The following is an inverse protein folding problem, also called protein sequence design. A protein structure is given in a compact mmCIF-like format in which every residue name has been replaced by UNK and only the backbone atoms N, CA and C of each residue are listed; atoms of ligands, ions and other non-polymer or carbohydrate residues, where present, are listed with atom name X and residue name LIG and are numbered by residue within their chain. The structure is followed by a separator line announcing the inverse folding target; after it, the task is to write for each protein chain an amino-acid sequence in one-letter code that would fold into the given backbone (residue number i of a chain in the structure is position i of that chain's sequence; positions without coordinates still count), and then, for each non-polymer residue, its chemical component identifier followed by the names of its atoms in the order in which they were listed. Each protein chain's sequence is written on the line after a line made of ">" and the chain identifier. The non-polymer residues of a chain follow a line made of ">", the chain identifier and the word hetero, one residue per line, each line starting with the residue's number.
data_IF_835185431957
#
_entry.id   IF_835185431957
#
_cell.length_a   1.000
_cell.length_b   1.000
_cell.length_c   1.000
_cell.angle_alpha   90.00
_cell.angle_beta   90.00
_cell.angle_gamma   90.00
#
_symmetry.space_group_name_H-M   'P 1'
#
loop_
_entity.id
_entity.type
_entity.pdbx_description
1 polymer ?
#
# COMPACT_ATOMS: atom_id res chain seq x y z
N UNK A 1 -1.47 13.27 19.22
CA UNK A 1 -1.14 14.17 18.39
C UNK A 1 -0.18 13.51 17.18
N UNK A 2 0.13 11.73 17.17
CA UNK A 2 0.41 11.18 16.19
C UNK A 2 -1.15 10.75 15.44
N UNK A 3 -1.98 10.62 15.94
CA UNK A 3 -3.46 10.50 15.18
C UNK A 3 -3.98 11.94 14.15
N UNK A 4 -3.40 12.95 14.75
CA UNK A 4 -3.94 14.03 13.93
C UNK A 4 -2.81 13.91 12.54
N UNK A 5 -1.47 13.29 12.69
CA UNK A 5 -0.46 13.43 11.58
C UNK A 5 -1.01 12.33 10.79
N UNK A 6 -1.33 11.16 11.62
CA UNK A 6 -2.16 9.95 10.65
C UNK A 6 -3.21 10.34 10.03
N UNK A 7 -4.25 10.66 10.52
CA UNK A 7 -5.36 10.96 9.82
C UNK A 7 -5.27 12.49 8.29
N UNK A 8 -4.31 13.54 9.14
CA UNK A 8 -3.96 13.83 8.01
C UNK A 8 -3.00 13.23 6.86
N UNK A 9 -2.71 12.47 7.06
CA UNK A 9 -1.54 11.81 5.93
C UNK A 9 -2.72 10.77 5.46
N UNK A 10 -3.99 10.18 5.55
CA UNK A 10 -4.79 9.46 5.16
C UNK A 10 -5.08 10.93 3.93
N UNK A 11 -5.61 11.68 4.18
CA UNK A 11 -6.59 12.76 3.29
C UNK A 11 -5.60 13.38 2.41
N UNK A 12 -3.93 13.22 2.45
CA UNK A 12 -3.28 13.66 1.57
C UNK A 12 -3.19 12.79 0.50
N UNK A 13 -3.18 11.03 1.25
CA UNK A 13 -2.57 10.26 0.31
C UNK A 13 -4.32 10.19 -0.48
N UNK A 14 -5.22 10.33 0.08
CA UNK A 14 -6.77 10.23 -0.75
C UNK A 14 -7.06 11.57 -1.89
N UNK A 15 -6.32 12.87 -1.20
CA UNK A 15 -6.66 13.72 -2.50
C UNK A 15 -5.43 13.94 -3.82
N UNK A 16 -4.06 13.13 -3.14
CA UNK A 16 -3.42 13.12 -4.44
C UNK A 16 -3.86 11.92 -5.38
N UNK A 17 -4.01 10.39 -4.97
CA UNK A 17 -4.83 9.48 -5.67
C UNK A 17 -5.66 10.41 -6.45
N UNK A 18 -6.50 11.36 -5.93
CA UNK A 18 -7.98 11.60 -6.56
C UNK A 18 -7.01 12.47 -7.90
N UNK A 19 -6.18 13.54 -7.64
CA UNK A 19 -5.39 14.20 -8.48
C UNK A 19 -4.66 13.61 -9.90
N UNK A 20 -4.22 12.22 -8.96
CA UNK A 20 -3.45 11.60 -10.28
C UNK A 20 -5.00 10.40 -10.95
N UNK A 21 -5.63 10.20 -10.22
CA UNK A 21 -6.89 9.53 -11.34
C UNK A 21 -7.69 10.88 -11.98
N UNK A 22 -7.77 12.36 -12.05
CA UNK A 22 -7.91 13.34 -12.93
C UNK A 22 -6.35 13.38 -13.74
N UNK A 23 -5.43 13.12 -13.32
CA UNK A 23 -4.32 13.21 -14.59
C UNK A 23 -4.13 11.70 -15.57
N UNK A 24 -5.03 10.98 -15.54
CA UNK A 24 -5.53 9.19 -15.65
C UNK A 24 -4.79 8.12 -15.63
N UNK A 25 -4.16 7.52 -16.65
CA UNK A 25 -3.79 6.29 -16.35
C UNK A 25 -2.25 5.94 -15.77
N UNK A 26 -1.83 7.00 -16.97
CA UNK A 26 -0.50 7.40 -16.07
C UNK A 26 -0.08 7.67 -15.26
N UNK A 27 -1.19 8.59 -14.65
CA UNK A 27 -0.23 8.98 -13.31
C UNK A 27 -1.03 8.09 -12.10
N UNK A 28 -1.80 7.54 -12.17
CA UNK A 28 -2.38 6.16 -11.42
C UNK A 28 -1.18 5.06 -11.48
N UNK A 29 -0.67 5.00 -12.81
CA UNK A 29 0.45 3.65 -13.04
C UNK A 29 1.55 4.22 -12.09
N UNK A 30 1.99 5.53 -11.80
CA UNK A 30 2.95 6.04 -11.14
C UNK A 30 2.54 6.18 -9.37
N UNK A 31 1.30 6.65 -9.61
CA UNK A 31 0.71 6.40 -8.31
C UNK A 31 0.89 5.02 -7.33
N UNK A 32 0.86 3.94 -8.31
CA UNK A 32 0.76 2.46 -7.58
C UNK A 32 2.15 2.42 -7.11
N UNK A 33 2.84 2.56 -7.68
CA UNK A 33 4.64 2.57 -7.74
C UNK A 33 5.03 3.38 -6.78
N UNK A 34 4.67 4.41 -6.83
CA UNK A 34 5.13 5.35 -5.85
C UNK A 34 4.92 5.00 -4.22
N UNK A 35 3.79 5.02 -4.39
CA UNK A 35 3.19 4.56 -3.14
C UNK A 35 4.14 3.37 -2.32
N UNK A 36 4.08 2.32 -3.56
CA UNK A 36 4.55 1.06 -3.18
C UNK A 36 5.98 1.40 -2.63
N UNK A 37 6.67 1.60 -3.19
CA UNK A 37 8.07 2.25 -2.64
C UNK A 37 7.95 3.05 -1.68
N UNK A 38 7.25 4.17 -1.39
CA UNK A 38 6.99 5.01 0.20
C UNK A 38 6.59 3.48 1.12
N UNK A 39 5.66 2.98 1.24
CA UNK A 39 5.18 1.70 1.98
C UNK A 39 6.42 0.98 2.29
N UNK A 40 7.62 0.63 1.35
CA UNK A 40 8.35 -0.46 1.91
C UNK A 40 9.89 0.29 2.61
N UNK A 41 10.10 1.56 1.91
CA UNK A 41 10.67 2.65 2.76
C UNK A 41 10.78 2.84 4.35
N UNK A 42 9.66 2.97 3.89
CA UNK A 42 8.79 4.04 5.72
C UNK A 42 8.16 3.16 6.68
N UNK A 43 7.97 1.74 6.25
CA UNK A 43 8.15 0.44 7.25
C UNK A 43 8.47 0.54 8.64
N UNK A 44 9.59 0.77 8.54
CA UNK A 44 10.35 0.41 9.92
C UNK A 44 10.24 1.68 10.88
N UNK A 45 9.57 2.78 10.22
CA UNK A 45 9.14 3.95 11.54
C UNK A 45 7.67 3.55 11.56
N UNK A 46 7.61 3.04 13.36
CA UNK A 46 6.88 2.84 13.98
C UNK A 46 6.02 4.39 14.91
N UNK A 47 4.86 4.54 14.90
CA UNK A 47 4.60 5.39 16.14
C UNK A 47 3.32 4.53 16.98
N UNK A 48 3.05 4.91 18.10
CA UNK A 48 1.93 4.52 19.09
C UNK A 48 0.26 5.15 19.00
N UNK A 49 -0.57 4.10 18.56
CA UNK A 49 -1.66 4.73 18.07
C UNK A 49 -2.66 3.58 19.07
N UNK A 50 -3.61 4.77 19.82
CA UNK A 50 -4.30 4.50 21.22
C UNK A 50 -3.66 3.56 21.87
N UNK A 51 -2.50 3.47 21.84
CA UNK A 51 -1.82 2.61 23.19
C UNK A 51 -0.96 1.55 21.98
N UNK A 52 -1.37 0.97 21.54
CA UNK A 52 -0.47 0.27 20.60
C UNK A 52 0.55 0.78 19.57
N UNK A 53 1.32 -0.07 19.50
CA UNK A 53 2.47 -0.30 18.11
C UNK A 53 1.80 -0.53 16.66
N UNK A 54 2.15 0.34 15.78
CA UNK A 54 2.00 0.38 14.48
C UNK A 54 2.77 1.00 13.55
N UNK A 55 2.73 0.25 12.69
CA UNK A 55 3.85 1.00 11.57
C UNK A 55 3.43 2.21 10.71
N UNK A 56 4.06 3.50 10.56
CA UNK A 56 3.72 4.57 9.92
C UNK A 56 3.37 4.26 8.57
N UNK A 57 3.04 3.00 7.96
CA UNK A 57 3.30 2.51 6.53
C UNK A 57 2.45 2.63 5.33
N UNK A 58 1.61 1.81 6.67
CA UNK A 58 -0.02 1.20 5.69
C UNK A 58 -0.88 2.05 5.42
N UNK A 59 -0.86 3.44 5.70
CA UNK A 59 -1.36 4.57 4.38
C UNK A 59 -1.03 4.41 2.97
N UNK A 60 0.44 4.15 2.96
CA UNK A 60 1.00 4.52 1.62
C UNK A 60 0.61 2.76 0.97
N UNK A 61 0.33 2.11 1.82
CA UNK A 61 0.27 0.54 0.77
C UNK A 61 -1.43 0.68 0.62
N UNK A 62 -2.23 0.71 1.39
CA UNK A 62 -4.24 1.64 1.29
C UNK A 62 -4.21 2.53 -0.27
N UNK A 63 -3.62 3.44 0.17
CA UNK A 63 -3.51 4.20 -1.53
C UNK A 63 -2.84 3.99 -2.71
N UNK A 64 -1.86 3.23 -2.61
CA UNK A 64 -1.43 1.94 -3.83
C UNK A 64 -2.91 1.63 -4.50
N UNK A 65 -3.08 0.51 -3.13
CA UNK A 65 -4.43 -0.06 -3.84
C UNK A 65 -5.56 0.09 -4.85
N UNK A 66 -5.35 1.55 -3.59
CA UNK A 66 -6.38 2.87 -4.38
C UNK A 66 -6.25 2.93 -5.96
N UNK A 67 -5.30 3.13 -5.91
CA UNK A 67 -4.88 3.62 -7.19
C UNK A 67 -4.89 2.62 -8.54
N UNK A 68 -4.47 1.49 -7.84
CA UNK A 68 -4.66 0.06 -8.84
C UNK A 68 -6.51 -0.16 -8.70
N UNK A 69 -7.02 0.22 -7.65
CA UNK A 69 -8.53 -0.73 -7.93
C UNK A 69 -9.08 0.61 -9.26
N UNK A 70 -8.67 2.00 -9.07
CA UNK A 70 -8.97 3.44 -10.19
C UNK A 70 -8.73 2.65 -11.59
N UNK A 71 -7.76 1.81 -11.85
CA UNK A 71 -6.92 1.48 -12.99
C UNK A 71 -7.60 0.73 -13.28
N UNK A 72 -7.99 -0.27 -12.58
CA UNK A 72 -8.93 -1.69 -12.80
C UNK A 72 -10.24 -1.11 -13.10
N UNK A 73 -11.02 -0.60 -12.33
CA UNK A 73 -12.77 -0.42 -12.73
C UNK A 73 -12.83 0.94 -14.05
N UNK A 74 -11.66 2.03 -14.30
CA UNK A 74 -11.67 2.26 -15.18
C UNK A 74 -10.60 2.50 -16.36
N UNK A 75 -10.11 2.04 -16.54
CA UNK A 75 -8.99 1.78 -17.35
C UNK A 75 -8.78 0.46 -17.73
N UNK A 76 -10.00 -0.97 -17.17
CA UNK A 76 -9.75 -1.99 -17.41
C UNK A 76 -8.71 -2.40 -16.91
N UNK A 77 -8.73 -4.53 -16.91
CA UNK A 77 -8.02 -5.25 -16.00
C UNK A 77 -6.50 -5.26 -16.67
N UNK A 78 -6.57 -4.98 -17.70
CA UNK A 78 -5.31 -4.94 -18.51
C UNK A 78 -4.20 -3.76 -18.08
N UNK A 79 -4.71 -2.98 -17.83
CA UNK A 79 -4.45 -1.33 -17.24
C UNK A 79 -3.64 -1.63 -15.92
N UNK A 80 -4.58 -2.50 -15.09
CA UNK A 80 -4.53 -2.48 -13.94
C UNK A 80 -2.90 -4.08 -13.54
N UNK A 81 -3.19 -4.88 -14.65
CA UNK A 81 -1.88 -5.78 -14.51
C UNK A 81 -0.56 -5.22 -15.16
N UNK A 82 -0.83 -4.11 -16.07
CA UNK A 82 0.31 -3.21 -16.04
C UNK A 82 0.98 -2.66 -15.76
N UNK A 83 0.26 -1.93 -14.66
CA UNK A 83 0.30 -1.09 -13.73
C UNK A 83 1.48 -1.70 -12.47
N UNK A 84 1.06 -2.87 -12.12
CA UNK A 84 1.34 -4.41 -11.20
C UNK A 84 2.98 -4.35 -11.66
N UNK A 85 3.11 -4.58 -13.28
CA UNK A 85 4.24 -5.36 -14.08
C UNK A 85 5.22 -4.17 -13.16
N UNK A 86 4.78 -3.07 -13.95
CA UNK A 86 5.45 -1.53 -13.70
C UNK A 86 6.02 -1.10 -12.69
N UNK A 87 4.87 -1.67 -11.73
CA UNK A 87 5.46 -1.04 -10.30
C UNK A 87 6.50 -2.13 -9.28
N UNK A 88 5.93 -3.98 -10.09
CA UNK A 88 7.27 -4.45 -9.53
C UNK A 88 8.78 -4.23 -10.02
N UNK A 89 9.05 -4.24 -11.20
CA UNK A 89 9.77 -3.75 -12.07
C UNK A 89 10.59 -2.46 -11.34
N UNK A 90 9.77 -1.46 -10.94
CA UNK A 90 10.43 -0.64 -10.39
C UNK A 90 11.08 -0.83 -9.15
N UNK A 91 10.59 -1.29 -8.27
CA UNK A 91 10.58 -2.00 -6.98
C UNK A 91 12.18 -2.64 -6.85
N UNK A 92 12.05 -3.88 -8.21
CA UNK A 92 13.30 -4.53 -7.90
C UNK A 92 14.71 -3.69 -8.25
N UNK A 93 14.21 -2.89 -9.22
CA UNK A 93 15.23 -1.57 -8.98
C UNK A 93 16.06 -1.16 -8.29
N UNK A 94 14.91 -0.62 -7.41
CA UNK A 94 15.18 0.11 -5.87
C UNK A 94 16.10 -0.66 -5.01
N UNK A 95 15.81 -2.09 -5.04
CA UNK A 95 16.76 -2.51 -3.76
C UNK A 95 17.64 -2.52 -4.94
N UNK A 96 17.90 -2.84 -5.99
CA UNK A 96 19.37 -3.26 -6.73
C UNK A 96 20.35 -2.02 -6.51
N UNK A 97 19.87 -0.60 -6.83
CA UNK A 97 20.02 0.80 -6.40
C UNK A 97 20.80 0.65 -4.76
N UNK A 98 19.87 0.90 -3.83
CA UNK A 98 20.12 0.57 -2.09
C UNK A 98 21.31 -0.13 -2.32
N UNK A 99 21.34 -1.64 -2.61
CA UNK A 99 22.45 -2.64 -2.27
C UNK A 99 23.42 -1.97 -3.01
N UNK A 100 23.79 -1.12 -4.36
CA UNK A 100 24.87 -0.91 -5.08
C UNK A 100 25.17 0.48 -4.08
N UNK A 101 23.97 1.21 -3.57
CA UNK A 101 24.44 2.36 -2.72
C UNK A 101 24.63 2.08 -1.61
N UNK A 102 24.86 1.47 -1.04
CA UNK A 102 25.31 0.77 0.41
C UNK A 102 26.94 0.36 0.19
N UNK A 103 27.33 -0.10 -0.59
CA UNK A 103 28.58 -0.90 -1.49
C UNK A 103 29.56 0.16 -1.59
N UNK A 104 29.05 1.67 -1.68
CA UNK A 104 30.00 2.79 -1.81
C UNK A 104 31.12 3.06 -0.36
N UNK A 105 32.66 3.28 -0.41
CA UNK A 105 33.07 3.24 0.50
C UNK A 105 32.60 4.86 1.22
N UNK A 106 32.49 5.01 2.43
CA UNK A 106 31.72 6.54 2.88
C UNK A 106 32.98 7.35 3.02
N UNK A 107 33.36 8.83 2.76
CA UNK A 107 34.09 9.73 2.83
C UNK A 107 34.25 9.92 4.61
N UNK A 108 35.27 10.38 4.91
CA UNK A 108 35.79 11.00 6.55
C UNK A 108 34.67 11.97 6.94
N UNK A 109 33.65 12.69 6.09
CA UNK A 109 32.89 13.42 5.93
C UNK A 109 31.76 13.46 5.30
N UNK A 110 31.28 11.85 5.55
CA UNK A 110 29.96 11.49 5.33
C UNK A 110 29.66 11.18 6.54
N UNK A 111 28.52 11.77 6.45
CA UNK A 111 26.90 11.64 7.84
C UNK A 111 25.85 10.67 7.98
N UNK A 112 25.71 9.98 6.37
CA UNK A 112 24.39 9.88 6.15
C UNK A 112 24.37 8.16 5.54
N UNK A 113 25.49 7.79 5.47
CA UNK A 113 25.96 6.14 5.28
C UNK A 113 25.19 5.45 6.84
N UNK A 114 25.24 5.58 8.25
CA UNK A 114 24.77 4.87 9.25
C UNK A 114 22.78 5.32 9.00
N UNK A 115 22.55 6.22 8.48
CA UNK A 115 21.33 6.48 8.10
C UNK A 115 21.01 5.32 7.18
N UNK A 116 21.32 5.44 5.68
CA UNK A 116 20.93 4.69 4.66
C UNK A 116 21.44 3.20 5.25
N UNK A 117 22.97 2.45 5.71
CA UNK A 117 22.47 1.11 6.08
C UNK A 117 21.71 1.06 6.78
N UNK A 118 21.04 1.62 7.94
CA UNK A 118 19.55 1.27 8.77
C UNK A 118 18.46 0.54 8.28
N UNK A 119 18.04 1.65 7.20
CA UNK A 119 17.27 1.90 6.27
C UNK A 119 16.81 0.80 5.07
N UNK A 120 18.14 0.98 4.46
CA UNK A 120 18.53 0.07 3.07
C UNK A 120 18.87 -1.27 3.36
N UNK A 121 19.42 -1.87 4.54
CA UNK A 121 20.11 -3.08 4.85
C UNK A 121 18.88 -4.33 4.62
N UNK A 122 17.90 -3.77 5.50
CA UNK A 122 16.50 -4.79 5.54
C UNK A 122 15.57 -4.76 4.01
N UNK A 123 15.80 -3.76 3.19
CA UNK A 123 15.09 -3.07 2.22
C UNK A 123 14.87 -4.72 1.24
N UNK A 124 15.92 -5.57 1.01
CA UNK A 124 15.68 -6.85 0.16
C UNK A 124 14.49 -7.48 0.70
N UNK A 125 14.59 -7.82 1.59
CA UNK A 125 13.76 -8.66 2.73
C UNK A 125 12.57 -8.05 2.18
N UNK A 126 12.29 -6.75 2.72
CA UNK A 126 10.86 -5.65 2.72
C UNK A 126 10.60 -6.03 1.88
N UNK A 127 11.24 -5.97 0.89
CA UNK A 127 10.69 -6.08 -1.07
C UNK A 127 10.06 -7.47 -1.81
N UNK A 128 10.78 -8.42 -1.36
CA UNK A 128 10.52 -9.69 -1.57
C UNK A 128 9.39 -10.23 -1.05
N UNK A 129 9.44 -9.86 0.26
CA UNK A 129 8.11 -9.45 1.48
C UNK A 129 6.60 -9.17 0.63
N UNK A 130 6.75 -8.10 0.24
CA UNK A 130 6.01 -7.21 -0.11
C UNK A 130 5.48 -7.69 -1.75
N UNK A 131 6.43 -8.13 -2.53
CA UNK A 131 6.12 -8.11 -3.67
C UNK A 131 4.97 -9.78 -3.94
N UNK A 132 5.65 -10.65 -3.18
CA UNK A 132 5.26 -11.86 -3.35
C UNK A 132 3.77 -12.15 -2.31
N UNK A 133 3.87 -11.29 -1.25
CA UNK A 133 2.09 -11.10 -0.37
C UNK A 133 1.82 -9.93 -1.39
N UNK A 134 1.53 -9.16 -2.20
CA UNK A 134 1.30 -8.56 -3.37
C UNK A 134 0.47 -9.04 -4.36
N UNK A 135 1.16 -9.57 -4.96
CA UNK A 135 0.78 -10.97 -5.98
C UNK A 135 0.19 -12.02 -5.44
N UNK A 136 0.03 -12.74 -4.63
CA UNK A 136 -0.59 -13.66 -4.06
C UNK A 136 -2.01 -12.58 -3.19
N UNK A 137 -2.09 -12.10 -2.71
CA UNK A 137 -2.90 -11.04 -2.47
C UNK A 137 -3.46 -10.92 -3.38
N UNK A 138 -3.32 -9.78 -4.37
CA UNK A 138 -4.08 -9.38 -5.45
C UNK A 138 -4.92 -10.24 -6.58
N UNK A 139 -4.22 -11.73 -6.24
CA UNK A 139 -5.06 -13.10 -7.14
C UNK A 139 -6.27 -13.15 -6.18
N UNK A 140 -6.35 -13.23 -4.85
CA UNK A 140 -6.93 -13.59 -3.46
C UNK A 140 -7.99 -12.68 -4.12
N UNK A 141 -7.80 -10.85 -4.04
CA UNK A 141 -8.92 -10.26 -3.98
C UNK A 141 -9.54 -10.34 -5.53
N UNK A 142 -9.27 -10.36 -6.44
CA UNK A 142 -9.77 -10.42 -7.91
C UNK A 142 -11.06 -11.62 -7.39
N UNK A 143 -10.95 -13.05 -6.78
CA UNK A 143 -11.30 -14.14 -6.78
C UNK A 143 -12.51 -13.84 -5.60
N UNK A 144 -12.20 -13.30 -4.55
CA UNK A 144 -13.32 -12.85 -3.39
C UNK A 144 -13.99 -12.05 -4.01
N UNK A 145 -13.30 -11.12 -4.94
CA UNK A 145 -14.89 -9.48 -5.50
C UNK A 145 -15.53 -10.42 -6.37
N UNK A 146 -15.01 -11.05 -7.00
CA UNK A 146 -16.23 -12.10 -8.17
C UNK A 146 -17.24 -13.07 -7.02
N UNK A 147 -16.58 -14.30 -6.33
CA UNK A 147 -17.50 -14.18 -5.22
C UNK A 147 -18.23 -13.87 -4.42
N UNK A 148 -18.27 -11.95 -3.91
CA UNK A 148 -18.77 -11.51 -3.27
C UNK A 148 -20.08 -11.14 -4.06
N UNK A 149 -19.93 -10.63 -5.38
CA UNK A 149 -20.28 -10.13 -6.44
C UNK A 149 -21.84 -11.45 -6.91
N UNK A 150 -21.16 -12.77 -6.64
CA UNK A 150 -22.21 -13.26 -6.82
C UNK A 150 -23.33 -13.73 -5.48
N UNK A 151 -22.75 -13.19 -4.37
CA UNK A 151 -23.58 -13.60 -2.83
C UNK A 151 -24.07 -12.51 -2.91
N UNK A 152 -24.01 -11.17 -3.09
CA UNK A 152 -24.26 -9.82 -2.68
C UNK A 152 -24.44 -9.48 -4.43
N UNK A 153 -25.75 -9.48 -5.27
CA UNK A 153 -25.95 -9.20 -6.52
C UNK A 153 -26.49 -7.79 -6.59
N UNK A 154 -27.31 -7.33 -4.84
CA UNK A 154 -28.17 -6.22 -4.71
C UNK A 154 -27.50 -4.98 -4.06
N UNK A 155 -25.95 -5.75 -3.88
CA UNK A 155 -25.07 -4.85 -3.05
C UNK A 155 -24.34 -3.95 -4.27
N UNK A 156 -24.65 -2.20 -4.03
CA UNK A 156 -23.26 -1.26 -4.71
C UNK A 156 -21.95 -1.83 -4.75
N UNK A 157 -21.38 -1.59 -6.04
CA UNK A 157 -19.53 -1.84 -6.21
C UNK A 157 -18.62 -1.03 -4.98
N UNK A 158 -18.74 -0.31 -4.98
CA UNK A 158 -18.13 0.66 -3.22
C UNK A 158 -18.19 -0.50 -2.36
N UNK A 159 -19.59 -0.92 -2.05
CA UNK A 159 -19.79 -1.85 -0.45
C UNK A 159 -19.22 -3.63 -1.09
N UNK A 160 -19.29 -4.17 -2.46
CA UNK A 160 -18.63 -5.13 -2.69
C UNK A 160 -17.20 -5.02 -2.87
N UNK A 161 -16.57 -4.11 -3.69
CA UNK A 161 -14.82 -3.62 -3.11
C UNK A 161 -14.17 -3.43 -2.13
N UNK A 162 -15.10 -3.00 -0.67
CA UNK A 162 -14.40 -2.76 0.26
C UNK A 162 -14.67 -3.92 1.20
N UNK A 163 -15.62 -4.73 1.15
CA UNK A 163 -15.61 -6.22 1.73
C UNK A 163 -14.04 -7.22 1.43
N UNK A 164 -14.16 -6.69 -0.32
CA UNK A 164 -13.06 -8.08 -0.68
C UNK A 164 -11.79 -7.58 -0.22
N UNK A 165 -11.65 -5.68 -0.49
CA UNK A 165 -10.50 -5.54 0.15
C UNK A 165 -10.20 -5.49 2.04
N UNK A 166 -10.76 -5.86 3.06
CA UNK A 166 -11.33 -6.03 4.15
C UNK A 166 -10.48 -7.31 3.98
N UNK A 167 -10.62 -8.17 3.44
CA UNK A 167 -10.20 -9.55 3.98
C UNK A 167 -9.19 -9.85 2.69
N UNK A 168 -8.64 -9.21 1.92
CA UNK A 168 -7.67 -9.34 1.19
C UNK A 168 -6.73 -9.00 2.46
N UNK A 169 -6.73 -7.87 3.03
CA UNK A 169 -5.84 -6.65 3.64
C UNK A 169 -5.61 -7.29 4.93
N UNK A 170 -6.63 -8.17 4.99
CA UNK A 170 -6.25 -9.09 6.40
C UNK A 170 -5.10 -10.24 6.43
N UNK A 171 -5.30 -11.15 5.05
CA UNK A 171 -4.25 -11.68 4.56
C UNK A 171 -2.80 -11.51 4.51
N UNK A 172 -2.81 -10.10 3.54
CA UNK A 172 -1.53 -9.26 3.62
C UNK A 172 -0.86 -9.10 4.90
N UNK A 173 -1.79 -8.10 5.75
CA UNK A 173 -0.89 -7.76 6.67
C UNK A 173 -0.45 -8.94 7.82
N UNK A 174 -0.90 -9.91 7.57
CA UNK A 174 -0.29 -11.56 8.42
C UNK A 174 0.71 -11.78 7.52
N UNK A 175 0.61 -12.15 6.42
CA UNK A 175 2.07 -12.83 5.62
C UNK A 175 2.80 -11.76 5.42
N UNK A 176 2.69 -10.55 5.17
CA UNK A 176 3.85 -8.89 5.15
C UNK A 176 4.76 -9.11 6.76
N UNK A 177 3.52 -9.52 7.50
CA UNK A 177 4.09 -9.11 9.04
C UNK A 177 5.22 -10.23 9.69
N UNK A 178 4.78 -11.78 9.07
CA UNK A 178 5.80 -12.27 9.42
C UNK A 178 6.77 -12.60 8.29
N UNK A 179 6.77 -12.43 6.99
CA UNK A 179 8.00 -12.50 6.10
C UNK A 179 8.62 -11.42 6.14
N UNK A 180 8.08 -10.23 5.95
CA UNK A 180 9.01 -8.89 6.05
C UNK A 180 9.43 -8.42 7.37
N UNK A 181 8.32 -8.78 8.48
CA UNK A 181 8.48 -7.76 9.45
C UNK A 181 9.21 -8.51 11.15
N UNK A 182 9.26 -10.03 10.78
CA UNK A 182 9.63 -10.77 11.63
C UNK A 182 11.25 -10.68 12.12
N UNK A 183 11.64 -10.61 13.18
CA UNK A 183 12.54 -9.98 14.03
C UNK A 183 13.14 -8.40 13.94
N UNK A 184 12.81 -7.61 12.94
CA UNK A 184 12.59 -6.14 12.78
C UNK A 184 11.95 -5.51 13.78
N UNK A 185 10.71 -5.89 14.17
CA UNK A 185 9.93 -5.31 15.19
C UNK A 185 9.78 -5.93 16.45
N UNK A 186 9.59 -5.27 17.77
CA UNK A 186 9.18 -6.18 18.90
C UNK A 186 7.73 -6.92 18.91
N UNK A 187 7.40 -6.12 18.42
CA UNK A 187 5.85 -7.06 18.70
C UNK A 187 5.42 -7.59 17.58
N UNK A 188 5.41 -8.20 16.56
CA UNK A 188 4.40 -8.41 15.13
C UNK A 188 2.70 -8.66 16.20
N UNK A 189 2.65 -8.98 16.78
CA UNK A 189 1.31 -9.74 17.02
C UNK A 189 0.41 -8.12 17.17
N UNK A 190 1.06 -7.37 18.18
CA UNK A 190 0.63 -5.93 18.07
C UNK A 190 0.40 -5.35 16.84
N UNK A 191 1.28 -5.59 15.47
CA UNK A 191 1.31 -4.64 14.51
C UNK A 191 0.33 -5.26 13.89
N UNK A 192 0.19 -6.56 13.88
CA UNK A 192 -0.94 -7.43 13.01
C UNK A 192 -2.24 -6.53 13.05
N UNK A 193 -2.15 -6.35 14.76
CA UNK A 193 -3.46 -6.11 14.93
C UNK A 193 -4.13 -4.74 14.68
N UNK A 194 -3.11 -3.75 14.88
CA UNK A 194 -3.32 -2.38 14.84
C UNK A 194 -3.20 -2.11 13.30
N UNK A 195 -2.09 -2.37 12.63
CA UNK A 195 -2.48 -2.28 11.36
C UNK A 195 -3.42 -2.91 10.31
N UNK A 196 -4.03 -3.79 10.55
CA UNK A 196 -5.30 -4.51 10.45
C UNK A 196 -6.37 -3.58 10.81
N UNK A 197 -6.58 -2.75 11.86
CA UNK A 197 -7.52 -2.48 12.24
C UNK A 197 -7.72 -0.58 11.51
N UNK A 198 -6.45 -0.13 11.36
CA UNK A 198 -6.11 1.34 10.65
C UNK A 198 -6.18 0.47 9.19
N UNK A 199 -5.94 -0.03 8.28
CA UNK A 199 -6.31 -0.34 6.93
C UNK A 199 -7.66 -0.17 6.69
N UNK A 200 -8.55 -1.61 7.90
CA UNK A 200 -10.32 -1.60 7.51
C UNK A 200 -10.50 -0.25 7.51
N UNK A 201 -10.49 1.01 9.25
CA UNK A 201 -10.55 2.17 9.03
C UNK A 201 -10.34 3.10 7.48
N UNK A 202 -9.47 2.70 7.26
CA UNK A 202 -9.36 3.69 5.68
C UNK A 202 -10.40 2.87 4.48
N UNK A 203 -9.88 1.59 4.47
CA UNK A 203 -11.04 1.25 3.63
C UNK A 203 -12.65 1.55 3.22
N UNK A 204 -12.36 1.80 4.99
CA UNK A 204 -14.41 1.93 5.12
C UNK A 204 -14.33 3.82 4.56
N UNK A 205 -13.77 4.20 4.73
CA UNK A 205 -13.92 5.81 4.64
C UNK A 205 -13.40 5.84 2.88
N UNK A 206 -12.43 5.05 2.37
CA UNK A 206 -12.23 4.64 0.85
C UNK A 206 -13.75 4.78 0.34
N UNK A 207 -14.89 3.59 0.76
CA UNK A 207 -15.97 3.37 0.33
C UNK A 207 -16.44 4.72 -0.38
N UNK A 208 -17.04 5.34 0.37
CA UNK A 208 -17.88 6.25 0.36
C UNK A 208 -16.93 7.65 -0.73
N UNK A 209 -15.82 7.40 -1.10
CA UNK A 209 -14.99 8.45 -1.73
C UNK A 209 -14.74 7.26 -3.03
N UNK A 210 -15.02 6.29 -3.16
CA UNK A 210 -14.89 5.19 -4.49
C UNK A 210 -16.77 5.75 -5.04
N UNK A 211 -17.62 6.18 -4.48
CA UNK A 211 -18.98 5.95 -5.00
C UNK A 211 -19.37 7.74 -5.39
N UNK A 212 -18.14 8.52 -4.59
CA UNK A 212 -18.07 9.72 -4.95
C UNK A 212 -17.27 10.09 -6.25
N UNK A 213 -16.31 9.93 -6.68
CA UNK A 213 -15.91 9.98 -7.72
C UNK A 213 -16.45 9.03 -9.12
N UNK A 214 -16.91 8.14 -9.22
CA UNK A 214 -17.98 7.73 -10.06
C UNK A 214 -18.98 8.92 -10.44
N UNK A 215 -19.51 9.52 -9.52
CA UNK A 215 -20.78 10.16 -9.84
C UNK A 215 -19.98 11.58 -10.67
N UNK A 216 -18.86 11.86 -10.06
CA UNK A 216 -18.30 13.20 -10.80
C UNK A 216 -17.88 13.09 -11.92
N UNK A 217 -16.97 11.50 -12.10
CA UNK A 217 -16.65 11.43 -13.77
C UNK A 217 -18.20 11.26 -14.84
N UNK A 218 -18.98 10.92 -14.10
CA UNK A 218 -20.43 10.75 -15.12
C UNK A 218 -21.47 12.13 -15.68
N UNK A 219 -20.44 13.03 -14.69
CA UNK A 219 -20.44 14.38 -15.79
C UNK A 219 -20.16 15.50 -16.27
N UNK A 220 -18.87 14.63 -16.69
CA UNK A 220 -17.85 14.77 -17.59
C UNK A 220 -17.82 14.06 -19.18
#
# INVERSE_FOLDING_TARGET
>A
MNELYFVTQILFILLFSYGAFRLGKGALTTSVTVQALLANLFVLKQMTFFGLEVTCSDAFAIGSILSLNFLREYFGKESSKKAIQICCFFMIFFVAMSHMHLRFIPSSSDTAHLAYARLLTPAPRLLFASLGVFYLVQHLDIRLFGWISTLLPKSTFPMRSSISLVLSQFIDTVLFSFLGLWGLVAHVGHIIAISFLVKVCIILILGPFMAFFKRIQTDV
#
